data_IF_451755928975
#
_entry.id   IF_451755928975
#
_cell.length_a   1.000
_cell.length_b   1.000
_cell.length_c   1.000
_cell.angle_alpha   90.00
_cell.angle_beta   90.00
_cell.angle_gamma   90.00
#
_symmetry.space_group_name_H-M   'P 1'
#
loop_
_entity.id
_entity.type
_entity.pdbx_description
1 polymer ?
#
# COMPACT_ATOMS: atom_id res chain seq x y z
N UNK A 1 5.77 -3.13 2.19
CA UNK A 1 4.61 -3.58 1.53
C UNK A 1 5.41 -5.01 1.01
N UNK A 2 4.89 -6.05 1.16
CA UNK A 2 5.55 -7.07 0.62
C UNK A 2 4.40 -7.60 -0.69
N UNK A 3 5.03 -8.43 -1.67
CA UNK A 3 4.23 -9.15 -2.41
C UNK A 3 3.09 -9.55 -2.52
N UNK A 4 3.44 -10.33 -1.12
CA UNK A 4 2.33 -11.38 -0.71
C UNK A 4 1.41 -10.20 0.07
N UNK A 5 0.13 -9.99 0.32
CA UNK A 5 -0.57 -9.11 1.18
C UNK A 5 -0.91 -8.81 2.70
N UNK A 6 0.12 -10.58 3.07
CA UNK A 6 0.22 -10.60 4.77
C UNK A 6 -0.82 -10.25 5.32
N UNK A 7 -2.13 -10.10 4.86
CA UNK A 7 -3.63 -10.00 5.39
C UNK A 7 -3.34 -11.07 6.47
N UNK A 8 -3.87 -10.62 7.79
CA UNK A 8 -4.32 -11.47 8.74
C UNK A 8 -5.62 -11.91 8.96
N UNK A 9 -5.75 -13.68 8.45
CA UNK A 9 -7.42 -14.10 8.07
C UNK A 9 -8.39 -13.94 9.17
N UNK A 10 -7.89 -14.04 10.63
CA UNK A 10 -8.27 -13.95 11.75
C UNK A 10 -9.20 -12.41 12.39
N UNK A 11 -8.93 -11.26 11.41
CA UNK A 11 -9.17 -10.56 11.79
C UNK A 11 -9.72 -9.46 10.62
N UNK A 12 -10.95 -9.47 11.06
CA UNK A 12 -11.88 -7.80 10.07
C UNK A 12 -11.23 -7.13 9.23
N UNK A 13 -11.49 -6.20 8.12
CA UNK A 13 -10.90 -5.46 8.14
C UNK A 13 -10.37 -3.98 8.46
N UNK A 14 -11.08 -3.41 9.51
CA UNK A 14 -10.77 -2.81 10.39
C UNK A 14 -9.76 -3.20 10.86
N UNK A 15 -9.70 -3.84 11.79
CA UNK A 15 -8.85 -4.48 12.68
C UNK A 15 -6.89 -5.00 11.79
N UNK A 16 -7.61 -5.06 10.98
CA UNK A 16 -6.00 -5.34 10.17
C UNK A 16 -5.40 -4.33 9.94
N UNK A 17 -6.36 -3.00 9.18
CA UNK A 17 -5.86 -1.68 9.79
C UNK A 17 -5.50 -0.72 10.89
N UNK A 18 -6.07 -1.38 11.85
CA UNK A 18 -5.85 -1.03 13.19
C UNK A 18 -4.40 -1.38 13.28
N UNK A 19 -4.26 -1.88 13.06
CA UNK A 19 -3.10 -3.04 13.66
C UNK A 19 -1.63 -2.41 14.11
N UNK A 20 -1.20 -1.73 12.95
CA UNK A 20 0.19 -1.01 13.38
C UNK A 20 0.10 0.30 14.47
N UNK A 21 -0.84 0.52 14.50
CA UNK A 21 -1.84 1.48 15.31
C UNK A 21 -1.59 0.93 17.21
N UNK A 22 -1.95 -0.32 17.24
CA UNK A 22 -2.16 -1.24 18.38
C UNK A 22 -0.91 -1.28 19.20
N UNK A 23 0.37 -1.88 17.75
CA UNK A 23 1.07 -2.02 18.35
C UNK A 23 2.05 -0.78 18.52
N UNK A 24 2.06 0.69 18.39
CA UNK A 24 2.53 2.02 18.70
C UNK A 24 1.87 2.31 19.58
N UNK A 25 0.63 1.70 20.42
CA UNK A 25 0.05 2.20 22.26
C UNK A 25 -0.94 3.21 21.55
N UNK A 26 -1.27 3.24 20.25
CA UNK A 26 -2.33 3.96 20.26
C UNK A 26 -3.58 3.55 20.42
N UNK A 27 -4.49 4.22 21.42
CA UNK A 27 -5.98 3.69 22.37
C UNK A 27 -6.70 3.35 21.30
N UNK A 28 -7.40 2.20 21.54
CA UNK A 28 -8.31 1.55 20.65
C UNK A 28 -9.39 2.42 19.83
N UNK A 29 -10.11 3.29 20.52
CA UNK A 29 -11.03 4.02 19.90
C UNK A 29 -10.73 5.07 18.90
N UNK A 30 -9.37 5.53 18.88
CA UNK A 30 -8.54 6.53 17.98
C UNK A 30 -7.79 5.44 16.81
N UNK A 31 -7.91 4.60 17.67
CA UNK A 31 -6.65 3.51 16.24
C UNK A 31 -8.02 3.43 15.49
N UNK A 32 -9.28 2.71 15.83
CA UNK A 32 -10.35 2.26 14.93
C UNK A 32 -11.32 3.31 14.58
N UNK A 33 -10.99 4.58 14.59
CA UNK A 33 -11.19 5.95 13.56
C UNK A 33 -10.28 5.92 12.67
N UNK A 34 -8.93 6.00 13.16
CA UNK A 34 -8.29 6.07 11.80
C UNK A 34 -8.39 5.07 10.89
N UNK A 35 -8.32 3.77 11.13
CA UNK A 35 -8.53 2.66 10.39
C UNK A 35 -9.61 2.75 9.46
N UNK A 36 -11.10 3.03 9.78
CA UNK A 36 -11.95 3.24 9.43
C UNK A 36 -11.84 4.94 8.43
N UNK A 37 -11.28 5.71 9.00
CA UNK A 37 -10.96 6.99 7.76
C UNK A 37 -9.94 6.32 6.89
N UNK A 38 -9.29 5.66 7.11
CA UNK A 38 -8.28 4.72 6.11
C UNK A 38 -8.74 4.19 4.80
N UNK A 39 -10.05 3.29 5.92
CA UNK A 39 -10.02 1.77 4.38
C UNK A 39 -11.52 3.13 3.66
N UNK A 40 -11.83 3.93 4.04
CA UNK A 40 -12.63 5.44 3.12
C UNK A 40 -11.95 5.56 2.21
N UNK A 41 -10.48 6.11 2.76
CA UNK A 41 -9.91 6.32 1.21
C UNK A 41 -9.18 5.56 0.42
N UNK A 42 -9.34 4.70 0.63
CA UNK A 42 -9.46 3.09 -0.26
C UNK A 42 -10.05 2.64 -0.86
N UNK A 43 -11.83 3.19 -1.00
CA UNK A 43 -12.70 2.97 -1.21
C UNK A 43 -13.42 1.78 -0.57
N UNK A 44 -13.06 1.08 0.87
CA UNK A 44 -13.44 0.28 1.45
C UNK A 44 -14.19 0.21 2.96
N UNK A 45 -14.47 1.44 2.95
CA UNK A 45 -15.08 2.00 4.27
C UNK A 45 -16.22 1.33 4.62
N UNK A 46 -17.53 1.07 3.58
CA UNK A 46 -18.25 0.23 4.13
C UNK A 46 -18.23 -1.08 3.81
N UNK A 47 -16.91 -1.60 4.05
CA UNK A 47 -16.87 -3.02 4.14
C UNK A 47 -16.15 -3.22 5.04
N UNK A 48 -15.76 -2.72 6.55
CA UNK A 48 -15.06 -2.43 7.18
C UNK A 48 -14.86 -3.72 8.41
N UNK A 49 -16.11 -4.23 8.58
CA UNK A 49 -16.22 -5.47 9.16
C UNK A 49 -15.97 -6.65 8.31
N UNK A 50 -16.11 -6.79 7.37
CA UNK A 50 -16.04 -7.83 6.26
C UNK A 50 -14.91 -8.39 6.42
N UNK A 51 -14.68 -9.72 6.58
CA UNK A 51 -13.16 -10.84 6.75
C UNK A 51 -12.53 -10.34 5.45
N UNK A 52 -11.12 -10.58 5.01
CA UNK A 52 -10.48 -10.56 4.42
C UNK A 52 -10.79 -11.65 3.33
N UNK A 53 -11.07 -12.97 3.45
CA UNK A 53 -12.02 -13.85 2.64
C UNK A 53 -12.39 -13.41 1.50
N UNK A 54 -13.44 -12.71 1.59
CA UNK A 54 -14.68 -12.01 1.03
C UNK A 54 -14.11 -11.25 -0.45
N UNK A 55 -12.84 -10.22 -0.32
CA UNK A 55 -12.17 -9.71 -1.45
C UNK A 55 -11.47 -10.29 -2.18
N UNK A 56 -11.57 -9.62 -3.08
CA UNK A 56 -10.66 -9.73 -4.38
C UNK A 56 -9.28 -9.17 -4.33
N UNK A 57 -8.40 -9.73 -5.09
CA UNK A 57 -7.07 -9.57 -5.09
C UNK A 57 -6.54 -8.10 -4.57
N UNK A 58 -7.48 -7.42 -5.58
CA UNK A 58 -7.32 -6.11 -5.60
C UNK A 58 -7.72 -5.00 -4.46
N UNK A 59 -9.03 -5.84 -3.97
CA UNK A 59 -8.99 -5.04 -2.66
C UNK A 59 -8.39 -5.20 -1.30
N UNK A 60 -7.81 -6.50 -1.52
CA UNK A 60 -7.15 -6.74 -0.78
C UNK A 60 -5.40 -6.09 -0.69
N UNK A 61 -4.88 -5.38 -1.50
CA UNK A 61 -3.80 -4.47 -2.09
C UNK A 61 -4.08 -3.33 -0.89
N UNK A 62 -5.36 -2.92 -1.47
CA UNK A 62 -6.01 -1.83 -0.99
C UNK A 62 -5.83 -2.13 0.41
N UNK A 63 -6.52 -2.86 1.22
CA UNK A 63 -6.84 -3.02 2.27
C UNK A 63 -5.16 -3.02 3.06
N UNK A 64 -4.18 -3.60 2.32
CA UNK A 64 -2.08 -3.40 2.84
C UNK A 64 -2.19 -2.15 2.65
N UNK A 65 -2.36 -1.21 1.50
CA UNK A 65 -1.94 0.27 1.42
C UNK A 65 -2.36 0.92 2.57
N UNK A 66 -3.89 0.62 3.15
CA UNK A 66 -4.42 1.43 4.23
C UNK A 66 -3.71 0.99 5.62
N UNK A 67 -3.17 -0.29 5.47
CA UNK A 67 -2.51 -0.49 6.70
C UNK A 67 -0.91 -0.10 7.06
N UNK A 68 -0.47 0.02 5.61
CA UNK A 68 0.94 0.64 5.68
C UNK A 68 1.08 2.56 6.09
N UNK A 69 -0.23 3.20 5.67
CA UNK A 69 -0.04 4.68 5.81
C UNK A 69 -0.72 4.87 6.94
N UNK A 70 -1.86 4.08 7.62
CA UNK A 70 -2.69 4.13 9.10
C UNK A 70 -1.90 5.12 10.12
N UNK A 71 -0.44 4.39 10.21
CA UNK A 71 -0.06 5.57 11.04
C UNK A 71 1.26 6.43 10.80
N UNK A 72 0.83 6.90 9.32
CA UNK A 72 2.05 8.01 9.20
C UNK A 72 3.08 8.25 9.16
N UNK A 73 3.64 6.68 8.24
CA UNK A 73 5.02 6.94 7.78
C UNK A 73 5.44 7.86 6.76
N UNK A 74 7.23 7.74 8.02
CA UNK A 74 8.05 9.28 6.92
C UNK A 74 8.57 8.17 6.01
N UNK A 75 8.54 7.32 5.90
CA UNK A 75 8.80 5.81 4.61
C UNK A 75 8.09 5.34 4.37
N UNK A 76 8.05 5.00 3.04
CA UNK A 76 6.77 3.56 2.60
C UNK A 76 7.61 2.64 1.65
N UNK A 77 8.24 1.64 1.83
CA UNK A 77 8.62 0.17 1.19
C UNK A 77 7.63 -0.69 0.47
N UNK A 78 7.79 -0.85 -0.85
CA UNK A 78 7.29 -1.27 -1.24
C UNK A 78 7.67 -2.35 -2.28
N UNK A 79 7.35 -3.77 -2.57
CA UNK A 79 7.94 -4.46 -3.45
C UNK A 79 7.05 -5.01 -3.50
N UNK A 80 7.42 -5.31 -5.09
CA UNK A 80 6.02 -5.67 -6.13
C UNK A 80 4.77 -5.47 -5.65
N UNK A 81 4.34 -3.91 -5.59
CA UNK A 81 3.22 -3.32 -5.10
C UNK A 81 1.62 -4.18 -5.87
N UNK A 82 1.91 -4.67 -7.16
CA UNK A 82 1.00 -4.49 -7.90
C UNK A 82 1.29 -5.99 -8.83
N UNK A 83 2.37 -6.68 -8.11
CA UNK A 83 2.80 -7.92 -9.53
C UNK A 83 1.56 -9.19 -9.21
N UNK A 84 0.69 -9.27 -8.64
CA UNK A 84 -0.23 -10.39 -8.30
C UNK A 84 -1.75 -9.62 -9.11
N UNK A 85 -1.67 -8.81 -9.57
CA UNK A 85 -2.46 -8.04 -10.12
C UNK A 85 -2.87 -7.98 -11.85
N UNK A 86 -4.03 -8.15 -12.51
CA UNK A 86 -3.86 -8.49 -13.88
C UNK A 86 -3.76 -6.42 -14.15
N UNK A 87 -3.40 -6.16 -15.30
CA UNK A 87 -2.39 -4.88 -15.48
C UNK A 87 -3.58 -3.55 -15.68
N UNK A 88 -4.81 -3.38 -15.47
CA UNK A 88 -6.31 -2.71 -15.51
C UNK A 88 -6.28 -2.20 -13.72
N UNK A 89 -6.06 -3.40 -13.11
CA UNK A 89 -6.25 -2.98 -11.52
C UNK A 89 -5.03 -3.01 -11.28
N UNK A 90 -3.78 -3.37 -11.65
CA UNK A 90 -2.68 -2.62 -11.39
C UNK A 90 -2.63 -1.31 -11.05
N UNK A 91 -2.73 -0.66 -12.51
CA UNK A 91 -2.67 0.79 -12.61
C UNK A 91 -3.30 1.34 -11.52
N UNK A 92 -4.59 1.03 -11.11
CA UNK A 92 -5.44 1.84 -10.29
C UNK A 92 -4.89 1.69 -8.74
N UNK A 93 -4.66 0.38 -8.51
CA UNK A 93 -4.07 0.21 -7.36
C UNK A 93 -3.00 1.13 -6.81
N UNK A 94 -1.62 1.22 -8.07
CA UNK A 94 -0.95 1.66 -7.95
C UNK A 94 -1.26 3.49 -7.58
N UNK A 95 -1.88 4.06 -8.55
CA UNK A 95 -2.24 5.36 -8.68
C UNK A 95 -2.83 5.66 -7.05
N UNK A 96 -3.73 4.63 -6.38
CA UNK A 96 -4.13 4.88 -5.17
C UNK A 96 -2.78 5.31 -4.31
N UNK A 97 -1.75 4.00 -4.70
CA UNK A 97 -0.90 4.14 -3.41
C UNK A 97 0.10 5.11 -3.44
N UNK A 98 0.15 5.93 -4.78
CA UNK A 98 1.62 6.88 -5.23
C UNK A 98 0.54 8.35 -4.67
N UNK A 99 -0.90 8.07 -4.79
CA UNK A 99 -1.81 9.24 -4.68
C UNK A 99 -1.86 9.52 -2.74
N UNK A 100 -2.04 8.36 -2.20
CA UNK A 100 -1.84 8.12 -0.70
C UNK A 100 -0.61 8.49 -0.39
N UNK A 101 0.32 8.26 -0.71
CA UNK A 101 2.06 8.85 0.03
C UNK A 101 2.19 9.75 -0.53
N UNK A 102 1.55 10.59 -1.65
CA UNK A 102 1.95 12.09 -1.96
C UNK A 102 0.71 13.06 -0.81
N UNK A 103 -0.04 12.42 -0.69
CA UNK A 103 -1.25 13.30 0.40
C UNK A 103 -0.96 13.44 1.66
N UNK A 104 -0.11 12.16 2.18
CA UNK A 104 0.72 11.84 3.47
C UNK A 104 2.29 12.69 3.60
N UNK A 105 3.44 13.11 2.67
CA UNK A 105 4.01 13.30 2.58
C UNK A 105 4.97 12.88 2.98
N UNK A 106 4.76 11.53 2.91
CA UNK A 106 5.59 10.27 2.85
C UNK A 106 7.15 9.97 1.48
N UNK A 107 7.91 9.49 2.06
CA UNK A 107 9.11 9.38 0.84
C UNK A 107 8.41 7.79 0.54
N UNK A 108 8.47 7.36 -0.86
CA UNK A 108 7.84 6.10 -1.09
C UNK A 108 9.41 5.67 -2.01
N UNK A 109 9.81 4.31 -1.66
CA UNK A 109 10.95 3.66 -2.14
C UNK A 109 10.19 2.12 -2.67
N UNK A 110 10.14 2.16 -4.16
CA UNK A 110 9.19 0.87 -4.58
C UNK A 110 9.92 0.54 -5.64
N UNK A 111 10.15 -1.12 -5.28
CA UNK A 111 10.70 -2.19 -6.07
C UNK A 111 9.85 -2.71 -6.99
N UNK A 112 10.14 -2.83 -8.26
CA UNK A 112 9.57 -3.31 -9.38
C UNK A 112 10.43 -3.78 -10.72
N UNK A 113 10.21 -4.58 -11.38
CA UNK A 113 9.87 -5.70 -12.77
C UNK A 113 8.87 -4.63 -13.57
N UNK A 114 7.92 -4.17 -13.70
CA UNK A 114 7.33 -3.48 -14.27
C UNK A 114 7.51 -2.04 -15.32
N UNK A 115 8.30 -1.48 -15.83
CA UNK A 115 8.82 -0.47 -16.27
C UNK A 115 7.22 0.25 -16.27
N UNK A 116 6.15 -0.29 -16.75
CA UNK A 116 4.78 1.22 -16.46
C UNK A 116 5.04 1.70 -14.70
N UNK A 117 5.35 0.59 -13.96
CA UNK A 117 4.76 1.30 -12.67
C UNK A 117 6.15 2.01 -12.39
N UNK A 118 7.67 1.83 -12.83
CA UNK A 118 8.36 2.69 -12.31
C UNK A 118 8.57 3.78 -13.16
N UNK A 119 7.85 4.39 -14.61
CA UNK A 119 7.78 5.81 -15.10
C UNK A 119 6.98 6.57 -14.02
N UNK A 120 5.84 5.70 -13.16
CA UNK A 120 5.41 6.48 -12.62
C UNK A 120 6.03 7.42 -11.28
N UNK A 121 7.32 6.88 -10.80
CA UNK A 121 8.75 7.36 -9.98
C UNK A 121 8.73 8.60 -10.41
N UNK A 122 8.86 9.74 -9.20
CA UNK A 122 9.99 10.54 -9.70
C UNK A 122 11.23 10.14 -9.91
N UNK A 123 11.99 9.50 -9.39
CA UNK A 123 13.40 9.07 -9.58
C UNK A 123 13.14 7.41 -10.09
N UNK A 124 13.84 7.05 -10.95
CA UNK A 124 14.31 5.90 -11.52
C UNK A 124 15.43 5.43 -11.14
N UNK A 125 15.87 4.05 -10.45
CA UNK A 125 17.05 3.73 -10.38
C UNK A 125 17.21 2.08 -11.02
N UNK A 126 17.98 1.87 -11.46
CA UNK A 126 18.47 0.33 -12.65
C UNK A 126 19.56 -0.12 -11.94
N UNK A 127 19.04 -1.52 -11.12
CA UNK A 127 20.20 -2.60 -10.19
C UNK A 127 20.56 -3.08 -11.41
N UNK A 128 22.27 -2.47 -11.45
CA UNK A 128 22.84 -3.64 -12.51
C UNK A 128 24.26 -4.58 -11.62
N UNK A 129 25.05 -5.28 -12.26
CA UNK A 129 25.62 -5.97 -11.76
C UNK A 129 26.81 -5.19 -11.32
N UNK A 130 27.21 -3.83 -11.92
CA UNK A 130 27.90 -2.80 -11.02
C UNK A 130 27.61 -1.76 -10.23
N UNK A 131 26.43 -1.80 -10.22
CA UNK A 131 25.44 -1.18 -9.13
C UNK A 131 24.03 -0.39 -9.49
N UNK A 132 24.11 1.03 -8.73
CA UNK A 132 22.64 1.43 -9.04
C UNK A 132 23.08 2.53 -9.84
N UNK A 133 22.38 2.10 -10.75
CA UNK A 133 22.45 3.84 -11.77
C UNK A 133 20.97 4.66 -12.37
N UNK A 134 21.36 5.61 -12.37
CA UNK A 134 19.74 6.28 -12.28
C UNK A 134 19.84 6.67 -14.10
N UNK A 135 18.38 6.53 -14.11
CA UNK A 135 17.68 5.96 -15.46
C UNK A 135 16.70 6.74 -15.34
N UNK A 136 16.26 7.90 -14.88
CA UNK A 136 15.44 8.70 -14.71
C UNK A 136 15.15 9.33 -15.54
N UNK A 137 13.74 9.66 -16.20
CA UNK A 137 13.19 10.07 -17.38
C UNK A 137 13.61 9.36 -18.86
N UNK A 138 14.74 7.96 -18.82
CA UNK A 138 14.95 7.14 -20.41
C UNK A 138 13.67 5.94 -20.34
N UNK A 139 13.19 6.36 -21.52
CA UNK A 139 12.20 5.10 -21.37
C UNK A 139 12.97 3.63 -22.00
#
# INVERSE_FOLDING_TARGET
MFQAFHILPHLDLLQNVALPLWLLGTAEAEAGRRAREMLGRVGLGARATDPPQQLSGGELQRVAIARALVHRPHLVLADEPTGNLDPGRASEVLDLLLGQIRDSRAAGVMVTHSRSAAARADRVLELRVDGLHDVTGHP
#
